data_IF_121786056392
#
_entry.id   IF_121786056392
#
_cell.length_a   1.000
_cell.length_b   1.000
_cell.length_c   1.000
_cell.angle_alpha   90.00
_cell.angle_beta   90.00
_cell.angle_gamma   90.00
#
_symmetry.space_group_name_H-M   'P 1'
#
loop_
_entity.id
_entity.type
_entity.pdbx_description
1 polymer ?
#
# COMPACT_ATOMS: atom_id res chain seq x y z
N UNK A 1 10.58 41.32 -13.39
CA UNK A 1 10.61 40.10 -13.44
C UNK A 1 11.74 39.40 -13.26
N UNK A 2 11.88 38.34 -13.15
CA UNK A 2 13.44 37.16 -13.40
C UNK A 2 13.07 36.78 -14.63
N UNK A 3 13.89 36.53 -15.94
CA UNK A 3 13.94 35.74 -16.35
C UNK A 3 14.50 34.24 -16.13
N UNK A 4 14.08 33.05 -16.84
CA UNK A 4 14.22 32.03 -17.34
C UNK A 4 15.76 31.54 -16.30
N UNK A 5 16.81 32.24 -17.16
CA UNK A 5 17.60 31.89 -16.88
C UNK A 5 18.41 33.06 -15.60
N UNK A 6 17.99 33.90 -15.22
CA UNK A 6 17.65 34.36 -13.86
C UNK A 6 17.12 33.42 -12.58
N UNK A 7 16.44 32.85 -12.64
CA UNK A 7 15.84 31.80 -12.24
C UNK A 7 16.74 30.75 -11.54
N UNK A 8 17.36 30.07 -13.25
CA UNK A 8 17.72 28.37 -12.86
C UNK A 8 19.41 29.27 -12.29
N UNK A 9 19.87 30.40 -12.22
CA UNK A 9 21.05 31.11 -11.49
C UNK A 9 20.84 30.90 -10.06
N UNK A 10 19.40 31.65 -9.35
CA UNK A 10 19.36 31.78 -8.16
C UNK A 10 19.10 30.15 -7.41
N UNK A 11 18.15 29.53 -8.10
CA UNK A 11 18.14 28.12 -8.02
C UNK A 11 19.99 27.52 -7.68
N UNK A 12 20.73 27.22 -8.66
CA UNK A 12 21.95 26.41 -9.27
C UNK A 12 23.13 27.40 -7.51
N UNK A 13 22.72 28.81 -6.82
CA UNK A 13 23.60 29.75 -6.61
C UNK A 13 23.16 29.00 -5.00
N UNK A 14 21.74 28.83 -4.58
CA UNK A 14 21.15 28.62 -3.15
C UNK A 14 21.76 26.77 -3.36
N UNK A 15 21.48 26.28 -4.26
CA UNK A 15 22.25 24.84 -4.04
C UNK A 15 23.91 24.53 -3.60
N UNK A 16 24.45 25.41 -4.26
CA UNK A 16 26.26 26.01 -3.77
C UNK A 16 26.30 25.76 -2.62
N UNK A 17 25.42 27.10 -2.23
CA UNK A 17 25.66 27.14 -0.70
C UNK A 17 25.16 26.78 0.30
N UNK A 18 24.46 25.26 -0.20
CA UNK A 18 23.87 24.66 0.81
C UNK A 18 24.12 22.94 0.29
N UNK A 19 25.65 23.23 0.10
CA UNK A 19 26.05 21.73 -0.06
C UNK A 19 25.88 20.89 -1.47
N UNK A 20 25.09 21.53 -2.31
CA UNK A 20 24.76 21.06 -3.22
C UNK A 20 23.22 20.33 -3.25
N UNK A 21 22.69 20.48 -1.97
CA UNK A 21 20.99 20.26 -2.01
C UNK A 21 20.41 21.06 -2.69
N UNK A 22 18.98 20.28 -3.30
CA UNK A 22 17.68 21.16 -4.13
C UNK A 22 16.90 21.52 -2.73
N UNK A 23 16.85 22.76 -3.05
CA UNK A 23 15.63 23.19 -2.53
C UNK A 23 14.25 23.26 -2.36
N UNK A 24 13.46 22.69 -1.88
CA UNK A 24 11.85 22.16 -1.64
C UNK A 24 11.16 23.30 -2.15
N UNK A 25 10.48 22.76 -2.96
CA UNK A 25 9.08 23.97 -4.25
C UNK A 25 8.54 25.24 -2.78
N UNK A 26 8.84 25.16 -1.98
CA UNK A 26 8.18 26.22 -0.60
C UNK A 26 9.59 27.52 -0.58
N UNK A 27 10.44 26.91 -0.29
CA UNK A 27 12.09 27.20 -0.78
C UNK A 27 12.64 27.97 -1.35
N UNK A 28 12.24 27.69 -3.08
CA UNK A 28 12.03 28.14 -3.61
C UNK A 28 11.23 29.55 -3.61
N UNK A 29 10.24 29.21 -3.84
CA UNK A 29 9.36 30.46 -4.03
C UNK A 29 9.68 31.29 -2.79
N UNK A 30 10.29 31.04 -1.03
CA UNK A 30 10.83 31.95 -0.31
C UNK A 30 12.23 32.65 -1.06
N UNK A 31 12.70 32.19 -1.79
CA UNK A 31 14.26 32.64 -2.36
C UNK A 31 13.76 33.43 -3.66
N UNK A 32 12.82 33.38 -4.81
CA UNK A 32 12.14 33.75 -6.04
C UNK A 32 10.99 34.81 -5.70
N UNK A 33 10.05 34.07 -4.76
CA UNK A 33 8.96 35.14 -4.97
C UNK A 33 7.95 34.67 -6.23
N UNK A 34 8.59 32.90 -6.72
CA UNK A 34 7.86 32.23 -7.97
C UNK A 34 6.85 31.16 -7.46
N UNK A 35 5.61 31.48 -7.33
CA UNK A 35 5.15 29.88 -7.01
C UNK A 35 4.43 28.88 -8.26
N UNK A 36 4.12 27.87 -7.46
CA UNK A 36 4.02 26.78 -8.42
C UNK A 36 3.00 27.40 -9.64
N UNK A 37 2.45 27.95 -9.74
CA UNK A 37 1.25 28.56 -10.91
C UNK A 37 1.98 29.54 -11.95
N UNK A 38 2.84 29.62 -11.24
CA UNK A 38 3.65 30.94 -11.79
C UNK A 38 4.99 29.93 -13.21
N UNK A 39 5.61 28.79 -12.49
CA UNK A 39 6.07 28.34 -13.27
C UNK A 39 5.62 27.88 -15.34
N UNK A 40 4.81 27.40 -15.25
CA UNK A 40 4.33 27.44 -16.87
C UNK A 40 4.42 28.68 -17.83
N UNK A 41 4.31 30.17 -16.77
CA UNK A 41 5.40 31.31 -17.58
C UNK A 41 6.50 31.33 -18.26
N UNK A 42 7.48 29.86 -17.23
CA UNK A 42 8.85 29.86 -18.21
C UNK A 42 8.57 28.98 -18.96
N UNK A 43 7.88 28.11 -19.43
CA UNK A 43 7.81 26.78 -19.81
C UNK A 43 8.26 26.05 -19.08
N UNK A 44 8.05 25.53 -17.35
CA UNK A 44 8.16 24.69 -16.59
C UNK A 44 6.98 23.86 -16.68
N UNK A 45 6.67 22.99 -16.83
CA UNK A 45 5.33 22.02 -16.05
C UNK A 45 5.07 21.97 -14.79
N UNK A 46 6.26 22.06 -14.14
CA UNK A 46 5.96 21.65 -12.41
C UNK A 46 7.35 21.91 -11.77
N UNK A 47 7.91 21.97 -11.16
CA UNK A 47 8.81 22.22 -10.18
C UNK A 47 10.27 21.26 -10.45
N UNK A 48 9.50 20.23 -10.61
CA UNK A 48 10.87 19.21 -10.70
C UNK A 48 11.49 19.79 -12.29
N UNK A 49 10.83 19.73 -13.31
CA UNK A 49 11.49 20.05 -14.92
C UNK A 49 12.34 21.24 -14.72
N UNK A 50 12.20 22.69 -13.90
CA UNK A 50 12.69 23.20 -13.65
C UNK A 50 14.04 23.05 -12.62
N UNK A 51 14.05 21.60 -11.75
CA UNK A 51 14.84 21.38 -10.82
C UNK A 51 15.99 20.76 -12.02
N UNK A 52 15.40 20.29 -12.66
CA UNK A 52 16.50 18.98 -13.66
C UNK A 52 16.80 19.41 -14.45
N UNK A 53 16.10 21.34 -15.31
CA UNK A 53 16.92 21.92 -16.21
C UNK A 53 18.42 23.03 -15.38
N UNK A 54 18.00 22.84 -14.06
CA UNK A 54 19.39 23.72 -13.57
C UNK A 54 20.05 22.83 -13.15
N UNK A 55 20.34 21.32 -13.83
CA UNK A 55 20.54 20.56 -13.68
C UNK A 55 21.19 20.11 -11.43
N UNK A 56 19.96 20.30 -11.36
CA UNK A 56 20.07 19.86 -10.03
C UNK A 56 19.06 18.27 -9.80
N UNK A 57 19.24 17.42 -8.76
CA UNK A 57 18.78 16.57 -8.88
C UNK A 57 17.19 16.48 -7.71
N UNK A 58 16.43 16.17 -8.44
CA UNK A 58 14.91 16.60 -7.94
C UNK A 58 15.04 15.75 -6.30
N UNK A 59 14.21 16.41 -5.48
CA UNK A 59 13.94 16.22 -4.18
C UNK A 59 13.08 14.90 -4.08
N UNK A 60 13.71 13.67 -3.64
CA UNK A 60 12.61 12.28 -3.35
C UNK A 60 11.58 12.57 -2.81
N UNK A 61 10.04 12.57 -3.60
CA UNK A 61 9.52 12.27 -2.27
C UNK A 61 9.16 11.39 -1.52
N UNK A 62 10.13 10.93 -0.49
CA UNK A 62 10.37 10.19 0.67
C UNK A 62 10.03 11.13 1.95
N UNK A 63 9.08 11.14 2.49
CA UNK A 63 8.57 11.92 3.54
C UNK A 63 8.91 11.40 4.81
N UNK A 64 9.52 10.24 4.75
CA UNK A 64 9.95 9.46 6.32
C UNK A 64 11.13 9.83 6.74
N UNK A 65 11.26 10.19 7.63
CA UNK A 65 12.66 10.80 8.84
C UNK A 65 13.21 9.67 9.10
N UNK A 66 12.86 8.70 8.95
CA UNK A 66 13.56 7.06 9.35
C UNK A 66 14.43 6.67 8.09
N UNK A 67 15.53 6.42 8.31
CA UNK A 67 16.54 5.10 7.18
C UNK A 67 15.91 3.90 6.87
N UNK A 68 16.12 3.26 6.23
CA UNK A 68 15.75 1.92 6.69
C UNK A 68 16.89 0.92 7.32
N UNK A 69 17.80 1.29 7.53
CA UNK A 69 18.61 0.81 8.68
C UNK A 69 17.97 1.01 9.68
N UNK A 70 17.42 2.87 9.96
CA UNK A 70 16.87 2.71 11.59
C UNK A 70 15.63 2.04 11.54
N UNK A 71 14.77 2.03 10.72
CA UNK A 71 13.52 1.19 10.92
C UNK A 71 14.11 -0.68 10.99
N UNK A 72 14.81 -0.71 10.84
CA UNK A 72 14.87 -2.71 11.14
C UNK A 72 15.68 -2.28 12.67
N UNK A 73 16.72 -1.39 12.84
CA UNK A 73 17.04 -1.44 14.08
C UNK A 73 16.24 -1.12 15.33
N UNK A 74 15.35 -0.70 14.91
CA UNK A 74 13.64 0.02 15.61
C UNK A 74 12.95 -1.22 15.94
N UNK A 75 12.69 -1.76 14.67
CA UNK A 75 11.86 -3.59 14.22
C UNK A 75 12.37 -4.20 15.37
N UNK A 76 13.68 -4.65 15.37
CA UNK A 76 14.38 -5.68 15.88
C UNK A 76 14.78 -5.16 17.16
N UNK A 77 14.47 -4.03 17.86
CA UNK A 77 14.26 -3.61 19.31
C UNK A 77 12.87 -4.32 19.90
N UNK A 78 11.94 -3.95 19.06
CA UNK A 78 10.73 -4.38 19.09
C UNK A 78 10.30 -5.72 19.48
N UNK A 79 11.01 -6.61 18.83
CA UNK A 79 11.10 -8.18 18.44
C UNK A 79 11.53 -8.54 19.56
N UNK A 80 12.59 -8.14 20.54
CA UNK A 80 13.41 -8.74 21.74
C UNK A 80 12.64 -7.83 22.65
N UNK A 81 12.37 -7.01 23.07
CA UNK A 81 11.22 -5.90 24.14
C UNK A 81 9.91 -7.02 24.34
N UNK A 82 9.11 -7.68 23.17
CA UNK A 82 8.02 -8.54 23.27
C UNK A 82 8.93 -9.98 23.07
N UNK A 83 9.56 -10.35 22.66
CA UNK A 83 9.75 -11.81 23.08
C UNK A 83 9.28 -12.40 21.44
N UNK A 84 8.51 -12.27 20.69
CA UNK A 84 7.79 -12.44 19.97
C UNK A 84 7.66 -11.68 18.53
N UNK A 85 7.22 -12.06 17.32
CA UNK A 85 6.73 -11.34 16.30
C UNK A 85 5.41 -10.37 16.87
N UNK A 86 6.05 -8.90 16.15
CA UNK A 86 5.18 -7.47 16.70
C UNK A 86 4.15 -7.14 15.86
N UNK A 87 2.95 -7.30 16.19
CA UNK A 87 1.81 -7.46 15.61
C UNK A 87 1.47 -5.62 15.60
N UNK A 88 0.78 -5.12 14.09
CA UNK A 88 0.73 -3.97 14.00
C UNK A 88 -0.17 -3.43 15.02
N UNK A 89 -0.89 -3.42 15.77
CA UNK A 89 -1.05 -2.97 17.08
C UNK A 89 -0.29 -3.00 18.17
N UNK A 90 0.55 -4.10 18.17
CA UNK A 90 2.08 -3.95 19.34
C UNK A 90 2.80 -2.73 18.96
N UNK A 91 2.73 -2.14 17.61
CA UNK A 91 3.82 -1.12 16.65
C UNK A 91 2.62 -0.09 17.05
N UNK A 92 1.48 0.15 16.62
CA UNK A 92 0.75 1.07 17.65
C UNK A 92 0.87 2.02 18.69
N UNK A 93 0.60 0.78 19.24
CA UNK A 93 0.81 0.93 21.22
C UNK A 93 1.91 1.41 20.98
N UNK A 94 3.19 1.45 20.82
CA UNK A 94 4.54 1.76 21.00
C UNK A 94 4.83 3.13 20.42
N UNK A 95 4.16 3.47 19.46
CA UNK A 95 3.66 4.89 18.55
C UNK A 95 3.06 5.70 19.86
N UNK A 96 2.09 5.25 19.95
CA UNK A 96 1.05 6.03 21.04
C UNK A 96 1.99 6.85 21.95
N UNK A 97 2.32 5.79 22.77
CA UNK A 97 3.66 6.14 23.73
C UNK A 97 4.85 7.01 23.27
N UNK A 98 5.57 6.92 22.22
CA UNK A 98 6.61 7.66 21.59
C UNK A 98 6.26 8.23 20.70
N UNK A 99 6.27 9.69 20.21
CA UNK A 99 5.87 9.91 19.08
C UNK A 99 7.15 10.14 18.10
N UNK A 100 8.05 9.82 18.74
CA UNK A 100 9.54 9.89 17.95
C UNK A 100 9.95 7.95 17.20
N UNK A 101 8.94 7.32 17.50
CA UNK A 101 8.82 5.69 16.94
C UNK A 101 7.74 5.99 15.96
N UNK A 102 7.98 4.81 14.94
CA UNK A 102 7.55 4.88 14.19
C UNK A 102 6.00 4.75 14.00
N UNK A 103 4.86 5.09 13.59
CA UNK A 103 3.67 4.30 12.94
C UNK A 103 3.86 2.84 12.36
N UNK A 104 2.84 1.82 12.75
CA UNK A 104 3.08 0.57 12.14
C UNK A 104 3.08 0.88 10.67
N UNK A 105 2.32 1.55 9.57
CA UNK A 105 2.43 1.68 8.10
C UNK A 105 3.68 2.39 7.97
N UNK A 106 4.58 2.90 8.52
CA UNK A 106 5.87 3.11 8.41
C UNK A 106 6.63 2.12 7.50
N UNK A 107 6.86 1.36 8.70
CA UNK A 107 7.20 0.15 8.55
C UNK A 107 6.74 -1.15 7.81
N UNK A 108 5.63 -1.25 7.89
CA UNK A 108 5.28 -2.27 6.51
C UNK A 108 5.35 -1.72 4.92
N UNK A 109 5.11 -0.15 5.12
CA UNK A 109 5.31 0.67 3.24
C UNK A 109 6.73 0.63 3.27
N UNK A 110 7.94 0.46 3.98
CA UNK A 110 9.13 0.76 3.81
C UNK A 110 10.04 -0.43 3.67
N UNK A 111 9.39 -1.47 4.35
CA UNK A 111 10.07 -2.95 4.81
C UNK A 111 9.66 -4.01 4.35
N UNK A 112 8.42 -3.65 3.34
CA UNK A 112 7.54 -4.62 2.70
C UNK A 112 6.09 -5.21 3.88
N UNK A 113 5.81 -6.37 3.45
CA UNK A 113 4.33 -7.47 3.81
C UNK A 113 5.43 -7.53 5.06
N UNK A 114 4.47 -8.67 5.76
CA UNK A 114 4.46 -9.31 6.55
C UNK A 114 5.64 -10.43 6.70
N UNK A 115 5.69 -11.23 5.57
CA UNK A 115 6.66 -11.77 4.84
C UNK A 115 8.36 -11.49 4.22
N UNK A 116 7.73 -10.48 3.60
CA UNK A 116 9.36 -9.62 3.29
C UNK A 116 9.92 -8.68 4.41
N UNK A 117 8.71 -8.38 5.28
CA UNK A 117 9.31 -7.77 6.36
C UNK A 117 10.55 -8.54 7.18
N UNK A 118 9.70 -9.93 7.60
CA UNK A 118 10.33 -11.27 7.86
C UNK A 118 11.81 -10.90 7.23
N UNK A 119 11.84 -11.42 6.15
CA UNK A 119 12.93 -11.27 5.20
C UNK A 119 14.02 -10.19 5.28
N UNK A 120 13.69 -9.16 5.34
CA UNK A 120 14.11 -7.63 5.24
C UNK A 120 15.11 -7.72 7.05
N UNK A 121 14.30 -8.18 7.75
CA UNK A 121 14.91 -8.29 9.24
C UNK A 121 15.63 -9.30 9.45
N UNK A 122 15.36 -10.27 8.85
CA UNK A 122 17.00 -11.56 8.30
C UNK A 122 17.86 -11.11 7.63
N UNK A 123 17.91 -10.53 6.60
CA UNK A 123 18.97 -9.68 5.90
C UNK A 123 19.87 -8.70 6.72
N UNK A 124 19.14 -8.27 7.17
CA UNK A 124 19.53 -7.17 8.26
C UNK A 124 20.63 -7.05 9.45
N UNK A 125 20.53 -8.87 9.53
CA UNK A 125 20.93 -9.33 11.05
C UNK A 125 21.78 -10.46 10.87
N UNK A 126 21.68 -11.02 9.31
CA UNK A 126 22.40 -12.32 8.95
C UNK A 126 24.00 -12.25 9.19
N UNK A 127 24.89 -11.18 8.97
CA UNK A 127 26.11 -10.96 9.29
C UNK A 127 26.13 -10.56 10.81
N UNK A 128 25.67 -10.14 11.63
CA UNK A 128 25.89 -9.97 12.65
C UNK A 128 25.61 -11.01 14.00
N UNK A 129 26.60 -10.93 15.22
CA UNK A 129 26.36 -12.12 16.28
C UNK A 129 25.20 -11.39 17.05
N UNK A 130 24.65 -12.47 17.75
CA UNK A 130 23.95 -12.21 19.05
C UNK A 130 22.37 -12.25 18.30
N UNK A 131 21.66 -12.27 17.13
CA UNK A 131 21.03 -12.57 16.98
C UNK A 131 20.34 -13.40 16.63
N UNK A 132 20.50 -14.54 17.21
CA UNK A 132 19.74 -15.92 17.29
C UNK A 132 18.24 -16.01 17.99
N UNK A 133 18.30 -15.31 18.85
CA UNK A 133 16.56 -14.88 19.44
C UNK A 133 15.81 -14.24 18.20
N UNK A 134 16.03 -13.00 17.10
CA UNK A 134 15.79 -12.63 16.66
C UNK A 134 15.37 -13.35 15.02
N UNK A 135 16.36 -14.44 14.50
CA UNK A 135 16.49 -15.15 13.55
C UNK A 135 15.22 -16.04 14.02
N UNK A 136 15.06 -16.98 14.99
CA UNK A 136 14.64 -17.91 15.95
C UNK A 136 12.94 -17.69 15.71
N UNK A 137 12.57 -16.07 15.66
CA UNK A 137 11.32 -15.28 15.65
C UNK A 137 11.39 -15.10 14.35
N UNK A 138 12.19 -15.06 13.70
CA UNK A 138 11.95 -14.52 11.90
C UNK A 138 11.33 -15.59 11.02
N UNK A 139 12.18 -16.65 11.31
CA UNK A 139 12.19 -17.41 10.43
C UNK A 139 10.97 -18.40 10.52
N UNK A 140 10.57 -19.02 11.34
CA UNK A 140 9.25 -19.37 10.93
C UNK A 140 7.60 -18.43 10.88
N UNK A 141 8.29 -17.53 10.12
CA UNK A 141 6.87 -16.23 10.24
C UNK A 141 7.63 -15.88 8.45
N UNK A 142 8.44 -16.11 8.07
CA UNK A 142 8.56 -16.25 6.90
C UNK A 142 8.52 -17.82 6.05
N UNK A 143 8.45 -19.00 6.85
CA UNK A 143 7.97 -19.76 6.43
C UNK A 143 6.60 -20.45 5.97
N UNK A 144 6.09 -19.61 7.33
CA UNK A 144 4.26 -19.37 7.15
C UNK A 144 4.04 -18.55 5.69
N UNK A 145 4.81 -17.62 5.58
CA UNK A 145 4.31 -16.79 4.64
C UNK A 145 4.72 -17.67 2.78
N UNK A 146 5.70 -18.22 2.54
CA UNK A 146 6.31 -18.77 1.83
C UNK A 146 5.34 -19.86 1.44
N UNK A 147 5.16 -20.65 2.71
CA UNK A 147 3.93 -21.80 2.58
C UNK A 147 2.39 -21.23 2.11
N UNK A 148 1.80 -19.77 2.74
CA UNK A 148 0.78 -19.10 2.33
C UNK A 148 1.02 -18.59 0.67
N UNK A 149 2.11 -18.00 0.36
CA UNK A 149 2.41 -17.67 -1.04
C UNK A 149 2.94 -18.68 -2.16
N UNK A 150 3.20 -19.95 -1.35
CA UNK A 150 3.34 -20.94 -2.58
C UNK A 150 1.67 -21.65 -3.27
N UNK A 151 1.08 -21.93 -1.70
CA UNK A 151 -0.22 -22.02 -1.80
C UNK A 151 -0.84 -20.73 -2.68
N UNK A 152 -0.65 -19.49 -2.69
CA UNK A 152 -0.77 -18.41 -3.67
C UNK A 152 -0.84 -18.90 -5.42
N UNK A 153 0.44 -19.08 -5.40
CA UNK A 153 1.24 -19.72 -6.82
C UNK A 153 1.02 -20.70 -7.26
N UNK A 154 -0.22 -21.78 -6.44
CA UNK A 154 -0.22 -23.07 -6.93
C UNK A 154 -1.83 -23.75 -7.01
N UNK A 155 -2.40 -22.44 -7.13
CA UNK A 155 -3.91 -22.34 -7.25
C UNK A 155 -4.23 -23.13 -8.91
N UNK A 156 -3.25 -24.45 -9.52
CA UNK A 156 -4.58 -24.93 -10.16
C UNK A 156 -6.06 -24.76 -9.92
N UNK A 157 -6.44 -24.06 -10.74
CA UNK A 157 -7.99 -23.99 -10.70
C UNK A 157 -9.10 -24.87 -9.29
N UNK A 158 -8.75 -23.65 -8.47
CA UNK A 158 -9.82 -23.79 -7.45
C UNK A 158 -11.49 -23.35 -7.54
N UNK A 159 -12.14 -24.61 -8.12
CA UNK A 159 -13.50 -24.37 -8.44
C UNK A 159 -14.04 -24.01 -7.29
N UNK A 160 -15.42 -22.74 -8.14
CA UNK A 160 -16.38 -22.69 -7.17
C UNK A 160 -16.77 -20.80 -7.42
N UNK A 161 -17.33 -19.84 -6.75
CA UNK A 161 -18.19 -19.43 -7.37
C UNK A 161 -17.76 -17.74 -6.66
N UNK A 162 -17.76 -16.87 -7.46
CA UNK A 162 -17.60 -15.56 -7.05
C UNK A 162 -19.24 -14.82 -7.62
N UNK A 163 -19.59 -14.18 -6.59
CA UNK A 163 -21.24 -13.54 -6.17
C UNK A 163 -21.16 -11.96 -6.31
N UNK A 164 -22.34 -11.83 -6.70
CA UNK A 164 -23.01 -10.42 -6.02
C UNK A 164 -24.37 -10.32 -5.17
N UNK A 165 -24.01 -9.82 -3.86
CA UNK A 165 -25.32 -9.76 -3.51
C UNK A 165 -25.81 -8.47 -2.87
N UNK A 166 -26.64 -8.19 -2.20
CA UNK A 166 -27.36 -6.61 -2.19
C UNK A 166 -28.04 -6.56 -0.79
N UNK A 167 -27.58 -5.64 -0.14
CA UNK A 167 -27.61 -5.45 1.05
C UNK A 167 -27.92 -3.85 1.57
N UNK A 168 -29.20 -3.11 1.75
CA UNK A 168 -29.38 -1.86 2.71
C UNK A 168 -28.96 -1.39 0.89
N UNK A 169 -29.41 -1.22 -0.27
CA UNK A 169 -29.13 -0.83 -1.27
C UNK A 169 -27.52 -0.66 -1.90
N UNK A 170 -26.78 -1.76 -1.01
CA UNK A 170 -25.15 -1.44 -1.33
C UNK A 170 -24.94 -3.02 -1.72
N UNK A 171 -24.02 -3.22 -3.28
CA UNK A 171 -23.32 -4.43 -3.52
C UNK A 171 -22.36 -5.03 -3.24
N UNK A 172 -22.67 -6.30 -2.50
CA UNK A 172 -21.29 -7.18 -1.99
C UNK A 172 -20.62 -7.71 -2.93
N UNK A 173 -19.23 -7.71 -3.95
CA UNK A 173 -18.88 -8.78 -4.72
C UNK A 173 -17.89 -9.54 -3.54
N UNK A 174 -18.24 -11.24 -3.45
CA UNK A 174 -17.36 -12.11 -2.82
C UNK A 174 -17.14 -13.34 -3.41
N UNK A 175 -15.92 -14.41 -2.77
CA UNK A 175 -15.92 -15.34 -3.61
C UNK A 175 -16.46 -16.86 -2.51
N UNK A 176 -16.86 -18.02 -2.52
CA UNK A 176 -16.81 -19.29 -2.29
C UNK A 176 -16.62 -20.19 -2.66
N UNK A 177 -16.16 -21.58 -2.11
CA UNK A 177 -16.14 -22.74 -2.36
C UNK A 177 -17.48 -23.47 -2.48
N UNK A 178 -18.06 -23.29 -1.68
CA UNK A 178 -19.57 -23.60 -1.19
C UNK A 178 -20.62 -22.28 -0.96
N UNK A 179 -21.65 -22.34 -1.90
CA UNK A 179 -22.76 -21.66 -2.15
C UNK A 179 -23.86 -21.54 -0.97
N UNK A 180 -23.77 -22.34 -0.58
CA UNK A 180 -25.16 -22.92 0.53
C UNK A 180 -24.51 -22.53 1.80
N UNK A 181 -23.69 -23.02 2.12
CA UNK A 181 -22.89 -22.70 3.46
C UNK A 181 -22.93 -20.95 3.69
N UNK A 182 -22.00 -20.36 2.75
CA UNK A 182 -21.65 -19.20 2.69
C UNK A 182 -23.04 -18.20 2.61
N UNK A 183 -24.18 -18.49 2.06
CA UNK A 183 -25.86 -18.22 1.65
C UNK A 183 -26.08 -17.93 3.69
N UNK A 184 -26.06 -18.98 4.07
CA UNK A 184 -26.51 -19.53 5.90
C UNK A 184 -25.67 -18.69 6.55
N UNK A 185 -24.15 -18.45 6.32
CA UNK A 185 -23.02 -17.69 6.93
C UNK A 185 -23.17 -16.09 6.85
N UNK A 186 -23.97 -15.47 5.89
CA UNK A 186 -23.95 -14.55 5.56
C UNK A 186 -25.42 -13.91 6.09
N UNK A 187 -26.43 -14.45 6.31
CA UNK A 187 -27.55 -14.48 6.81
C UNK A 187 -27.56 -14.52 8.63
N UNK A 188 -26.77 -15.11 8.48
CA UNK A 188 -26.66 -15.45 10.12
C UNK A 188 -25.83 -14.39 11.13
N UNK A 189 -24.75 -13.79 10.68
CA UNK A 189 -23.25 -12.85 10.81
C UNK A 189 -23.67 -11.41 10.57
N UNK A 190 -24.59 -11.05 9.63
CA UNK A 190 -24.80 -9.83 9.16
C UNK A 190 -25.87 -9.20 9.63
N UNK A 191 -25.48 -7.73 9.30
CA UNK A 191 -26.31 -6.73 10.32
C UNK A 191 -27.68 -6.40 9.44
N UNK A 192 -28.54 -7.64 9.01
CA UNK A 192 -29.70 -8.03 8.19
C UNK A 192 -29.62 -8.70 6.93
N UNK A 193 -30.67 -8.79 6.21
CA UNK A 193 -30.64 -10.02 5.54
C UNK A 193 -30.11 -9.46 4.48
N UNK A 194 -29.26 -10.18 3.77
CA UNK A 194 -28.48 -10.03 2.16
C UNK A 194 -28.85 -10.61 1.18
N UNK A 195 -29.39 -10.46 0.30
CA UNK A 195 -30.45 -10.50 -1.21
C UNK A 195 -28.93 -10.86 -2.17
N UNK A 196 -29.48 -12.49 -2.66
CA UNK A 196 -28.05 -12.81 -3.66
C UNK A 196 -28.74 -12.42 -4.57
N UNK A 197 -27.88 -11.80 -5.43
CA UNK A 197 -28.14 -11.29 -6.75
C UNK A 197 -27.67 -12.47 -7.91
N UNK A 198 -26.70 -12.87 -7.79
CA UNK A 198 -26.05 -13.59 -9.12
C UNK A 198 -24.62 -14.14 -8.76
N UNK A 199 -24.24 -15.38 -9.11
CA UNK A 199 -23.14 -15.98 -9.20
C UNK A 199 -22.64 -16.88 -10.35
N UNK A 200 -21.22 -16.62 -10.26
CA UNK A 200 -20.05 -17.31 -11.67
C UNK A 200 -19.66 -18.41 -11.09
N UNK A 201 -19.68 -19.24 -11.75
CA UNK A 201 -18.91 -20.31 -11.25
C UNK A 201 -17.61 -20.13 -12.29
N UNK A 202 -16.75 -20.71 -11.45
CA UNK A 202 -15.19 -20.65 -11.82
C UNK A 202 -14.24 -21.23 -11.15
N UNK A 203 -13.13 -21.48 -12.07
CA UNK A 203 -11.79 -22.62 -11.74
C UNK A 203 -10.75 -21.19 -11.23
N UNK A 204 -11.15 -19.85 -11.66
CA UNK A 204 -9.94 -18.91 -10.98
C UNK A 204 -11.12 -17.96 -10.33
N UNK A 205 -11.36 -18.28 -9.00
CA UNK A 205 -12.27 -17.85 -7.85
C UNK A 205 -11.35 -16.46 -7.63
N UNK A 206 -10.32 -16.03 -7.25
CA UNK A 206 -9.52 -14.83 -6.95
C UNK A 206 -9.11 -14.16 -8.14
N UNK A 207 -8.92 -14.60 -9.09
CA UNK A 207 -8.69 -13.78 -10.32
C UNK A 207 -10.17 -12.92 -10.67
N UNK A 208 -11.22 -13.75 -10.92
CA UNK A 208 -12.73 -13.24 -11.62
C UNK A 208 -13.29 -12.55 -10.47
N UNK A 209 -12.70 -12.32 -8.71
CA UNK A 209 -13.49 -11.91 -8.06
C UNK A 209 -12.11 -10.16 -7.82
N UNK A 210 -11.31 -10.45 -8.38
CA UNK A 210 -10.00 -9.25 -8.32
C UNK A 210 -10.31 -8.35 -9.19
N UNK A 211 -10.82 -8.77 -10.73
CA UNK A 211 -11.09 -7.93 -11.79
C UNK A 211 -12.30 -7.29 -11.62
N UNK A 212 -13.71 -7.83 -11.19
CA UNK A 212 -14.50 -7.07 -10.65
C UNK A 212 -14.21 -6.32 -9.67
N UNK A 213 -13.72 -6.83 -8.53
CA UNK A 213 -12.88 -5.47 -7.49
C UNK A 213 -12.59 -4.41 -8.50
N UNK A 214 -11.60 -4.60 -9.15
CA UNK A 214 -10.81 -3.14 -9.81
C UNK A 214 -11.80 -2.65 -10.91
N UNK A 215 -12.71 -3.50 -11.44
CA UNK A 215 -13.59 -2.80 -12.39
C UNK A 215 -14.51 -1.98 -11.87
N UNK A 216 -14.89 -2.24 -10.32
CA UNK A 216 -16.29 -1.04 -9.69
C UNK A 216 -15.07 -0.40 -8.89
N UNK A 217 -13.77 0.01 -9.31
CA UNK A 217 -13.07 0.65 -7.85
C UNK A 217 -13.30 1.77 -7.54
N UNK A 218 -14.19 2.92 -8.85
CA UNK A 218 -14.71 3.81 -8.72
C UNK A 218 -15.97 4.19 -8.04
N UNK A 219 -16.33 3.14 -7.74
CA UNK A 219 -18.02 3.26 -6.74
C UNK A 219 -17.94 1.94 -5.49
N UNK A 220 -16.35 1.89 -5.32
CA UNK A 220 -16.15 1.61 -3.87
C UNK A 220 -16.75 2.41 -2.77
N UNK A 221 -17.05 1.42 -1.65
CA UNK A 221 -17.64 2.07 -0.12
C UNK A 221 -16.73 1.76 0.80
N UNK A 222 -16.68 0.34 1.10
CA UNK A 222 -15.74 0.11 2.36
C UNK A 222 -16.06 -1.30 1.72
N UNK A 223 -14.92 -1.74 1.93
CA UNK A 223 -14.37 -2.97 1.99
C UNK A 223 -14.47 -3.62 0.59
N UNK A 224 -15.74 -5.12 0.80
CA UNK A 224 -15.99 -5.35 -0.83
C UNK A 224 -17.71 -5.09 -1.07
N UNK A 225 -17.94 -3.62 -0.49
CA UNK A 225 -18.92 -3.13 -0.54
C UNK A 225 -18.79 -2.21 -1.89
N UNK A 226 -20.27 -1.77 -3.17
CA UNK A 226 -19.87 -1.26 -4.11
C UNK A 226 -21.46 -0.69 -4.04
N UNK A 227 -21.52 0.92 -4.86
CA UNK A 227 -22.71 1.34 -5.40
C UNK A 227 -22.58 1.36 -6.96
N UNK A 228 -22.98 0.18 -6.76
CA UNK A 228 -23.69 -0.15 -8.39
C UNK A 228 -25.19 0.27 -8.69
N UNK A 229 -24.91 0.68 -10.14
CA UNK A 229 -25.94 0.69 -11.16
C UNK A 229 -26.85 -0.21 -11.79
N UNK A 230 -27.86 -0.28 -12.33
CA UNK A 230 -28.26 -1.32 -13.18
C UNK A 230 -27.09 -1.94 -14.43
N UNK A 231 -26.42 -1.05 -15.00
CA UNK A 231 -25.87 -1.15 -15.58
C UNK A 231 -24.57 -1.86 -15.50
N UNK A 232 -24.08 -1.99 -14.32
CA UNK A 232 -23.15 -2.93 -13.74
C UNK A 232 -23.75 -4.00 -12.99
N UNK A 233 -24.69 -4.29 -12.71
CA UNK A 233 -25.09 -5.19 -12.53
C UNK A 233 -25.64 -6.20 -13.63
N UNK A 234 -25.90 -5.69 -14.67
CA UNK A 234 -26.03 -6.24 -15.91
C UNK A 234 -24.73 -6.68 -16.40
N UNK A 235 -23.52 -5.87 -16.25
CA UNK A 235 -22.39 -6.17 -16.43
C UNK A 235 -21.96 -7.18 -16.08
N UNK A 236 -21.93 -7.43 -14.64
CA UNK A 236 -21.79 -8.76 -14.04
C UNK A 236 -22.52 -10.34 -13.92
N UNK A 237 -24.07 -10.11 -14.65
CA UNK A 237 -24.39 -11.21 -15.24
C UNK A 237 -23.91 -11.21 -16.79
N UNK A 238 -23.65 -10.54 -17.33
CA UNK A 238 -22.77 -11.06 -18.70
C UNK A 238 -22.08 -12.36 -17.90
N UNK A 239 -21.22 -12.88 -17.29
CA UNK A 239 -20.19 -13.95 -17.13
C UNK A 239 -21.38 -15.07 -16.22
N UNK A 240 -21.32 -16.05 -17.09
CA UNK A 240 -22.13 -16.93 -16.02
C UNK A 240 -21.15 -18.00 -16.01
N UNK A 241 -20.04 -18.74 -16.98
CA UNK A 241 -19.09 -19.57 -16.30
C UNK A 241 -17.61 -19.53 -16.50
N UNK A 242 -16.84 -19.52 -16.59
CA UNK A 242 -15.56 -19.34 -16.50
C UNK A 242 -14.49 -20.66 -16.18
N UNK A 243 -14.26 -21.24 -17.25
CA UNK A 243 -13.20 -22.37 -16.91
C UNK A 243 -11.97 -22.24 -17.68
#
# INVERSE_FOLDING_TARGET
MLTKEEVIKEIQKWAKENGGHTPSAIKFEEITGIGPYELPKYSWSNYGELVLEAGLTPNLFDKTKYSHQDLCKMFVRVIREKGKWPTRAVLEIKHSHDSKFPASATFYKKLGQTGDLAQTILEYVKDKQGYKDVVNICTPVLGKYKNESETSVDNMAEHGFVYLGLQHGDYKIGFTKDLDRRREDITLLGSGPMVWIYEIETDDMRGVERYWHNRFESKWIRGEWYKLNQSDVKAFKRWKRIL
#
